data_IF_339247848697
#
_entry.id   IF_339247848697
#
_cell.length_a   1.000
_cell.length_b   1.000
_cell.length_c   1.000
_cell.angle_alpha   90.00
_cell.angle_beta   90.00
_cell.angle_gamma   90.00
#
_symmetry.space_group_name_H-M   'P 1'
#
loop_
_entity.id
_entity.type
_entity.pdbx_description
1 polymer ?
#
# COMPACT_ATOMS: atom_id res chain seq x y z
N UNK A 1 -26.68 -23.91 5.68
CA UNK A 1 -27.14 -22.58 5.92
C UNK A 1 -25.86 -21.79 4.67
N UNK A 2 -26.47 -20.60 4.32
CA UNK A 2 -26.22 -20.27 3.16
C UNK A 2 -24.82 -19.40 3.91
N UNK A 3 -23.79 -19.25 3.80
CA UNK A 3 -22.74 -18.41 3.95
C UNK A 3 -23.24 -16.76 4.15
N UNK A 4 -23.27 -16.25 5.17
CA UNK A 4 -23.64 -14.89 5.48
C UNK A 4 -22.43 -14.23 4.45
N UNK A 5 -22.18 -12.60 4.02
CA UNK A 5 -21.83 -12.13 3.37
C UNK A 5 -20.19 -11.70 4.01
N UNK A 6 -20.50 -11.93 5.40
CA UNK A 6 -19.30 -12.71 6.21
C UNK A 6 -18.26 -13.10 6.19
N UNK A 7 -18.89 -14.48 5.75
CA UNK A 7 -17.82 -15.58 5.39
C UNK A 7 -17.26 -15.11 3.90
N UNK A 8 -17.69 -14.31 3.36
CA UNK A 8 -16.73 -13.84 2.14
C UNK A 8 -16.70 -13.01 2.40
N UNK A 9 -16.45 -11.97 3.67
CA UNK A 9 -15.53 -10.78 3.77
C UNK A 9 -13.96 -11.48 3.96
N UNK A 10 -12.91 -11.02 3.06
CA UNK A 10 -12.16 -10.93 3.67
C UNK A 10 -10.91 -9.70 3.82
N UNK A 11 -9.52 -10.39 4.35
CA UNK A 11 -8.33 -9.22 4.46
C UNK A 11 -8.35 -8.21 3.03
N UNK A 12 -7.85 -7.27 2.61
CA UNK A 12 -7.42 -7.12 1.52
C UNK A 12 -5.75 -6.03 1.83
N UNK A 13 -5.33 -6.75 0.95
CA UNK A 13 -3.51 -5.93 1.07
C UNK A 13 -3.48 -5.02 -0.16
N UNK A 14 -2.80 -4.21 0.03
CA UNK A 14 -2.22 -3.10 -0.96
C UNK A 14 -0.57 -3.35 -0.56
N UNK A 15 -0.36 -3.99 -2.00
CA UNK A 15 1.12 -4.52 -1.70
C UNK A 15 1.62 -2.96 -2.84
N UNK A 16 2.62 -2.29 -2.57
CA UNK A 16 3.18 -1.47 -3.61
C UNK A 16 4.87 -2.03 -3.48
N UNK A 17 5.19 -1.99 -4.69
CA UNK A 17 6.66 -2.13 -5.15
C UNK A 17 7.46 -1.29 -5.65
N UNK A 18 8.03 -0.44 -4.95
CA UNK A 18 9.12 1.01 -5.56
C UNK A 18 10.71 0.65 -6.07
N UNK A 19 10.48 1.63 -6.67
CA UNK A 19 12.00 1.97 -7.44
C UNK A 19 12.22 3.07 -7.27
N UNK A 20 12.91 3.57 -7.06
CA UNK A 20 12.92 5.66 -6.12
C UNK A 20 13.87 5.74 -7.54
N UNK A 21 13.42 6.76 -7.69
CA UNK A 21 13.87 8.07 -8.88
C UNK A 21 14.27 9.15 -8.39
N UNK A 22 13.51 9.60 -7.48
CA UNK A 22 14.03 11.21 -6.89
C UNK A 22 13.55 10.87 -5.40
N UNK A 23 14.48 10.70 -4.69
CA UNK A 23 14.74 10.12 -3.27
C UNK A 23 14.02 11.09 -2.46
N UNK A 24 14.32 12.26 -2.38
CA UNK A 24 13.80 13.44 -1.61
C UNK A 24 12.06 13.40 -2.02
N UNK A 25 11.70 13.57 -3.54
CA UNK A 25 10.20 13.39 -3.03
C UNK A 25 9.81 12.55 -2.60
N UNK A 26 9.83 11.34 -2.85
CA UNK A 26 9.55 10.32 -1.95
C UNK A 26 9.29 10.58 -0.55
N UNK A 27 10.72 10.98 0.08
CA UNK A 27 11.13 11.47 1.64
C UNK A 27 9.72 12.38 1.66
N UNK A 28 9.50 12.57 1.20
CA UNK A 28 8.26 14.10 1.31
C UNK A 28 6.93 13.11 1.67
N UNK A 29 6.98 12.45 0.67
CA UNK A 29 5.42 11.63 0.67
C UNK A 29 5.90 10.49 1.76
N UNK A 30 6.95 9.82 2.10
CA UNK A 30 6.75 9.59 3.29
C UNK A 30 6.50 10.03 4.43
N UNK A 31 7.12 11.09 4.73
CA UNK A 31 7.12 11.92 6.23
C UNK A 31 5.81 12.33 6.00
N UNK A 32 4.89 12.46 5.20
CA UNK A 32 3.53 13.05 5.53
C UNK A 32 1.98 11.69 5.21
N UNK A 33 3.11 10.51 5.31
CA UNK A 33 1.70 9.41 5.09
C UNK A 33 1.42 8.65 6.33
N UNK A 34 1.75 8.99 7.33
CA UNK A 34 0.74 8.39 8.69
C UNK A 34 0.19 9.47 9.10
N UNK A 35 0.47 10.57 8.94
CA UNK A 35 -0.70 11.91 9.04
C UNK A 35 -2.21 11.63 8.02
N UNK A 36 -2.46 11.28 6.94
CA UNK A 36 -3.20 10.88 6.73
C UNK A 36 -3.67 9.29 6.45
N UNK A 37 -3.04 8.46 6.46
CA UNK A 37 -3.16 7.13 7.12
C UNK A 37 -3.87 6.79 7.91
N UNK A 38 -3.49 7.65 9.14
CA UNK A 38 -4.19 6.83 10.56
C UNK A 38 -5.73 7.68 10.86
N UNK A 39 -6.14 7.89 9.64
CA UNK A 39 -7.51 8.63 9.10
C UNK A 39 -8.25 7.40 8.71
N UNK A 40 -8.01 6.34 8.65
CA UNK A 40 -8.23 5.07 7.51
C UNK A 40 -8.17 3.78 8.09
N UNK A 41 -9.36 3.30 7.69
CA UNK A 41 -8.88 1.44 8.62
C UNK A 41 -8.21 0.67 7.86
N UNK A 42 -6.93 0.99 7.59
CA UNK A 42 -5.79 0.29 7.06
C UNK A 42 -4.61 -0.12 8.48
N UNK A 43 -3.92 -0.84 8.30
CA UNK A 43 -2.68 -1.36 9.19
C UNK A 43 -1.40 -1.50 8.15
N UNK A 44 -0.24 -0.92 8.89
CA UNK A 44 0.66 -0.77 7.88
C UNK A 44 1.26 -1.95 8.72
N UNK A 45 2.01 -2.92 7.31
CA UNK A 45 2.03 -4.13 7.84
C UNK A 45 3.62 -4.33 7.70
N UNK A 46 3.97 -3.81 6.21
CA UNK A 46 5.66 -3.98 6.01
C UNK A 46 6.51 -2.61 5.03
N UNK A 47 7.15 -2.16 5.94
CA UNK A 47 7.78 -1.04 4.50
C UNK A 47 9.33 -1.82 4.63
N UNK A 48 9.72 -2.58 3.87
CA UNK A 48 11.20 -2.64 3.38
C UNK A 48 11.98 -2.06 2.79
N UNK A 49 12.76 -1.37 2.96
CA UNK A 49 13.46 -0.68 1.82
C UNK A 49 14.86 -1.94 1.93
N UNK A 50 15.57 -2.82 2.44
CA UNK A 50 16.45 -3.85 2.18
C UNK A 50 15.14 -5.51 1.47
N UNK A 51 14.57 -5.80 1.19
CA UNK A 51 14.36 -7.60 0.98
C UNK A 51 14.98 -8.70 0.47
N UNK A 52 15.41 -9.24 1.13
CA UNK A 52 16.19 -10.59 0.69
C UNK A 52 15.18 -11.02 -0.43
N UNK A 53 15.72 -11.11 -1.30
CA UNK A 53 15.19 -12.13 -2.69
C UNK A 53 15.62 -13.59 -2.53
N UNK A 54 15.05 -14.21 -2.39
CA UNK A 54 15.06 -15.87 -2.85
C UNK A 54 15.17 -16.43 -3.75
N UNK A 55 14.53 -15.91 -5.13
CA UNK A 55 14.47 -16.73 -6.60
C UNK A 55 13.98 -15.28 -7.10
N UNK A 56 14.92 -15.45 -8.37
CA UNK A 56 14.71 -14.28 -9.35
C UNK A 56 15.13 -12.98 -9.52
N UNK A 57 14.52 -11.97 -10.23
CA UNK A 57 15.34 -10.95 -10.08
C UNK A 57 14.06 -9.99 -9.79
N UNK A 58 14.89 -8.83 -9.09
CA UNK A 58 13.75 -7.90 -8.36
C UNK A 58 14.49 -6.59 -8.76
N UNK A 59 14.18 -6.04 -9.48
CA UNK A 59 14.98 -4.46 -9.16
C UNK A 59 14.12 -3.40 -8.63
N UNK A 60 14.02 -3.43 -8.05
CA UNK A 60 12.97 -2.75 -6.85
C UNK A 60 13.84 -2.03 -5.64
N UNK A 61 13.86 -1.36 -4.73
CA UNK A 61 14.22 -0.91 -3.90
C UNK A 61 13.41 -1.39 -2.40
N UNK A 62 11.68 -1.15 -2.08
CA UNK A 62 11.12 -0.90 -1.13
C UNK A 62 9.78 -1.92 -1.92
N UNK A 63 9.14 -2.33 -0.24
CA UNK A 63 8.32 -2.99 -0.71
C UNK A 63 7.48 -2.68 0.83
N UNK A 64 6.31 -2.76 0.95
CA UNK A 64 5.00 -1.38 1.27
C UNK A 64 3.89 -2.55 1.05
N UNK A 65 3.56 -3.26 2.34
CA UNK A 65 2.34 -3.94 2.46
C UNK A 65 1.25 -3.59 3.49
N UNK A 66 -0.12 -3.49 3.33
CA UNK A 66 -0.87 -3.17 4.04
C UNK A 66 -2.24 -3.59 4.36
N UNK A 67 -2.24 -3.73 5.24
CA UNK A 67 -3.91 -4.56 5.24
C UNK A 67 -5.35 -3.54 5.94
N UNK A 68 -6.61 -4.19 4.65
CA UNK A 68 -7.56 -3.58 5.14
C UNK A 68 -8.55 -4.51 5.28
N UNK A 69 -9.91 -3.85 6.33
CA UNK A 69 -10.69 -5.25 6.81
C UNK A 69 -11.47 -5.84 5.22
N UNK A 70 -11.41 -4.54 4.47
CA UNK A 70 -12.13 -5.13 3.33
C UNK A 70 -11.81 -4.30 2.06
N UNK A 71 -12.35 -4.66 0.76
CA UNK A 71 -11.72 -3.68 -0.32
C UNK A 71 -12.57 -2.18 -0.08
N UNK A 72 -13.28 -2.01 -0.13
CA UNK A 72 -14.03 -0.55 0.32
C UNK A 72 -13.05 0.30 1.16
N UNK A 73 -12.86 -0.27 2.42
CA UNK A 73 -11.88 0.25 3.26
C UNK A 73 -10.70 1.04 2.16
N UNK A 74 -9.90 -0.37 1.74
CA UNK A 74 -8.94 -0.46 0.59
C UNK A 74 -9.05 1.04 -0.10
N UNK A 75 -10.63 0.99 -0.79
CA UNK A 75 -10.29 1.61 -1.89
C UNK A 75 -10.73 3.18 -0.97
N UNK A 76 -11.23 3.15 -0.07
CA UNK A 76 -11.79 4.50 0.50
C UNK A 76 -10.18 5.30 1.02
N UNK A 77 -9.18 4.69 1.16
CA UNK A 77 -7.92 5.19 1.12
C UNK A 77 -7.23 5.53 0.32
N UNK A 78 -7.23 4.69 -0.74
CA UNK A 78 -6.68 4.56 -1.83
C UNK A 78 -7.03 5.99 -3.00
N UNK A 79 -8.14 6.60 -3.07
CA UNK A 79 -8.73 6.93 -3.49
C UNK A 79 -9.67 8.46 -3.00
N UNK A 80 -8.79 8.54 -1.71
CA UNK A 80 -9.12 9.74 -0.47
C UNK A 80 -8.40 10.98 -1.71
N UNK A 81 -9.14 11.93 -1.03
CA UNK A 81 -8.25 13.37 -2.05
C UNK A 81 -7.24 13.51 -1.31
N UNK A 82 -7.13 12.84 0.19
CA UNK A 82 -6.35 13.08 1.39
C UNK A 82 -4.27 12.48 0.75
N UNK A 83 -4.96 11.25 0.74
CA UNK A 83 -3.98 10.20 0.32
C UNK A 83 -3.48 11.09 -1.53
N UNK A 84 -4.65 10.98 -2.35
CA UNK A 84 -4.18 11.57 -3.90
C UNK A 84 -3.36 12.64 -3.75
N UNK A 85 -3.46 13.67 -2.74
CA UNK A 85 -2.41 15.06 -3.20
C UNK A 85 -0.95 14.54 -2.18
N UNK A 86 -1.01 14.08 -1.16
CA UNK A 86 0.72 13.40 -0.80
C UNK A 86 1.10 12.90 -2.04
N UNK A 87 0.09 11.85 -2.64
CA UNK A 87 0.92 10.68 -3.66
C UNK A 87 1.38 11.29 -5.08
N UNK A 88 1.20 12.68 -5.05
CA UNK A 88 1.72 13.32 -6.06
C UNK A 88 3.42 13.07 -6.02
N UNK A 89 4.17 13.33 -4.47
CA UNK A 89 5.17 13.15 -4.48
C UNK A 89 5.79 11.83 -4.52
N UNK A 90 4.88 10.52 -4.25
CA UNK A 90 5.09 9.59 -4.25
C UNK A 90 5.66 9.21 -5.96
N UNK A 91 4.43 9.80 -6.96
CA UNK A 91 4.71 9.01 -7.84
C UNK A 91 5.85 10.15 -8.33
N UNK A 92 6.20 11.19 -8.14
CA UNK A 92 7.25 11.53 -8.95
C UNK A 92 8.61 11.59 -8.25
N UNK A 93 8.36 10.75 -6.96
CA UNK A 93 9.95 9.97 -6.40
C UNK A 93 10.28 8.74 -6.51
N UNK A 94 9.25 7.89 -7.10
CA UNK A 94 9.50 6.33 -7.28
C UNK A 94 8.42 6.23 -8.50
N UNK A 95 8.94 4.93 -8.93
CA UNK A 95 8.16 4.09 -9.98
C UNK A 95 7.87 2.82 -9.11
N UNK A 96 6.49 2.85 -9.44
CA UNK A 96 5.30 1.94 -8.23
C UNK A 96 4.74 0.85 -9.37
N UNK A 97 4.67 -0.31 -8.67
CA UNK A 97 3.53 -1.31 -9.39
C UNK A 97 2.71 -1.21 -7.64
N UNK A 98 2.03 -1.17 -7.97
CA UNK A 98 0.71 -0.94 -6.58
C UNK A 98 -0.38 -2.17 -7.07
N UNK A 99 -0.82 -2.61 -6.20
CA UNK A 99 -1.89 -3.56 -6.50
C UNK A 99 -2.50 -4.18 -5.37
N UNK A 100 -4.00 -4.35 -5.37
CA UNK A 100 -4.79 -4.97 -4.16
C UNK A 100 -4.61 -6.42 -3.88
N UNK A 101 -4.58 -7.02 -3.21
CA UNK A 101 -4.92 -8.82 -3.05
C UNK A 101 -5.86 -8.58 -2.11
N UNK A 102 -6.28 -10.27 -2.66
CA UNK A 102 -7.14 -10.66 -1.31
C UNK A 102 -6.62 -11.57 -0.44
N UNK A 103 -7.06 -11.62 0.61
CA UNK A 103 -6.19 -13.00 1.70
C UNK A 103 -7.26 -14.22 1.49
N UNK A 104 -6.99 -14.80 2.23
CA UNK A 104 -7.63 -16.15 2.49
C UNK A 104 -8.84 -16.65 3.36
N UNK A 105 -8.51 -15.32 4.02
CA UNK A 105 -10.14 -15.43 4.69
C UNK A 105 -10.13 -14.51 5.96
#
# INVERSE_FOLDING_TARGET
>A
MLPTNRECIVSVYIIAQLKFTQRERYGRYQSRFFGVFKNFRGKLLVADEHPVVLEGDWPRDKVVIMEFPDAEAAREFQESPEYQEIAVDRKAGADAVVMTVRGLK
#
